data_IF_305472929625
#
_entry.id   IF_305472929625
#
_cell.length_a   1.000
_cell.length_b   1.000
_cell.length_c   1.000
_cell.angle_alpha   90.00
_cell.angle_beta   90.00
_cell.angle_gamma   90.00
#
_symmetry.space_group_name_H-M   'P 1'
#
loop_
_entity.id
_entity.type
_entity.pdbx_description
1 polymer ?
#
# COMPACT_ATOMS: atom_id res chain seq x y z
N UNK A 1 -23.52 -2.27 15.68
CA UNK A 1 -23.31 -1.99 15.04
C UNK A 1 -22.84 -1.74 15.16
N UNK A 2 -22.55 -1.74 15.15
CA UNK A 2 -22.27 -1.52 14.86
C UNK A 2 -21.45 -1.00 13.86
N UNK A 3 -21.96 0.06 13.62
CA UNK A 3 -21.44 0.71 12.68
C UNK A 3 -20.06 1.02 13.43
N UNK A 4 -20.36 1.22 13.94
CA UNK A 4 -19.24 1.78 14.00
C UNK A 4 -18.14 0.81 14.20
N UNK A 5 -17.46 1.23 13.59
CA UNK A 5 -17.09 0.64 12.60
C UNK A 5 -15.81 0.07 13.54
N UNK A 6 -15.85 -1.00 13.21
CA UNK A 6 -14.31 -0.84 13.37
C UNK A 6 -13.61 -0.67 12.49
N UNK A 7 -11.97 -0.61 12.98
CA UNK A 7 -11.22 0.45 12.42
C UNK A 7 -11.35 -0.70 11.07
N UNK A 8 -10.54 0.26 10.11
CA UNK A 8 -10.59 -0.59 8.28
C UNK A 8 -9.63 -2.05 8.79
N UNK A 9 -8.47 -2.13 9.44
CA UNK A 9 -7.53 -2.94 9.47
C UNK A 9 -8.33 -4.05 10.03
N UNK A 10 -9.17 -4.09 10.92
CA UNK A 10 -10.30 -5.22 11.97
C UNK A 10 -10.88 -5.47 11.00
N UNK A 11 -11.38 -4.86 9.89
CA UNK A 11 -12.49 -5.49 8.80
C UNK A 11 -11.91 -6.21 8.19
N UNK A 12 -10.68 -5.79 7.52
CA UNK A 12 -10.02 -6.46 6.51
C UNK A 12 -9.42 -7.28 7.16
N UNK A 13 -8.36 -7.26 8.12
CA UNK A 13 -7.91 -8.16 8.33
C UNK A 13 -7.04 -8.77 7.91
N UNK A 14 -5.85 -9.32 8.60
CA UNK A 14 -4.06 -9.36 8.06
C UNK A 14 -4.36 -9.76 6.26
N UNK A 15 -4.92 -11.15 6.49
CA UNK A 15 -5.73 -11.67 4.83
C UNK A 15 -6.20 -10.73 3.94
N UNK A 16 -6.93 -9.71 4.56
CA UNK A 16 -7.13 -9.08 3.43
C UNK A 16 -6.05 -7.67 3.17
N UNK A 17 -5.52 -7.27 4.30
CA UNK A 17 -4.20 -6.38 4.04
C UNK A 17 -3.15 -7.75 2.99
N UNK A 18 -2.69 -8.63 3.26
CA UNK A 18 -2.10 -9.24 2.14
C UNK A 18 -2.68 -9.08 0.49
N UNK A 19 -4.02 -9.52 0.69
CA UNK A 19 -5.02 -9.33 -0.65
C UNK A 19 -4.71 -8.08 -1.13
N UNK A 20 -5.12 -7.19 -0.57
CA UNK A 20 -5.00 -5.87 -1.06
C UNK A 20 -3.54 -5.38 -1.98
N UNK A 21 -2.46 -5.32 -0.85
CA UNK A 21 -1.42 -5.65 -1.77
C UNK A 21 -1.03 -6.48 -2.91
N UNK A 22 -1.60 -7.92 -2.87
CA UNK A 22 -1.28 -8.42 -4.18
C UNK A 22 -2.27 -7.96 -5.32
N UNK A 23 -3.35 -7.34 -5.04
CA UNK A 23 -3.75 -6.84 -6.11
C UNK A 23 -3.10 -5.75 -6.63
N UNK A 24 -2.83 -4.74 -6.08
CA UNK A 24 -1.86 -3.68 -6.15
C UNK A 24 -0.70 -3.85 -6.84
N UNK A 25 -0.17 -4.96 -6.35
CA UNK A 25 1.14 -5.51 -7.41
C UNK A 25 0.90 -6.20 -8.60
N UNK A 26 0.08 -6.59 -8.54
CA UNK A 26 -0.91 -7.42 -9.63
C UNK A 26 -1.21 -6.47 -11.10
N UNK A 27 -1.83 -5.00 -10.39
CA UNK A 27 -2.58 -3.85 -11.34
C UNK A 27 -1.05 -3.09 -11.52
N UNK A 28 0.00 -2.41 -10.69
CA UNK A 28 1.19 -2.40 -11.43
C UNK A 28 2.38 -3.25 -12.09
N UNK A 29 2.10 -4.62 -12.00
CA UNK A 29 2.90 -5.29 -12.92
C UNK A 29 2.24 -5.52 -14.14
N UNK A 30 0.97 -5.17 -14.21
CA UNK A 30 -0.25 -5.13 -15.90
C UNK A 30 0.27 -3.50 -16.24
N UNK A 31 0.73 -2.76 -15.77
CA UNK A 31 0.45 -1.38 -16.23
C UNK A 31 1.92 -1.11 -17.15
N UNK A 32 1.81 -1.11 -18.69
CA UNK A 32 3.44 -0.86 -19.04
C UNK A 32 4.36 -0.46 -19.08
N UNK A 33 3.81 0.93 -18.81
CA UNK A 33 5.14 1.75 -18.09
C UNK A 33 5.36 1.15 -16.52
N UNK A 34 5.15 0.62 -15.51
CA UNK A 34 5.31 0.84 -14.65
C UNK A 34 6.01 -1.13 -15.03
N UNK A 35 5.51 -2.05 -15.55
CA UNK A 35 6.30 -3.18 -15.65
C UNK A 35 7.37 -3.05 -15.12
N UNK A 36 8.49 -2.90 -15.90
CA UNK A 36 9.69 -2.31 -15.90
C UNK A 36 10.37 -2.50 -14.67
N UNK A 37 10.11 -1.40 -14.23
CA UNK A 37 10.67 -1.37 -12.48
C UNK A 37 10.81 -2.44 -11.55
N UNK A 38 9.29 -3.42 -12.20
CA UNK A 38 9.51 -4.64 -11.24
C UNK A 38 10.42 -5.60 -11.70
N UNK A 39 10.89 -5.83 -12.59
CA UNK A 39 11.93 -6.77 -13.42
C UNK A 39 13.33 -6.88 -12.04
N UNK A 40 13.55 -8.04 -11.50
CA UNK A 40 14.45 -8.26 -10.59
C UNK A 40 13.90 -8.01 -9.70
N UNK A 41 13.49 -7.56 -9.44
CA UNK A 41 12.52 -7.25 -7.70
C UNK A 41 11.86 -8.50 -7.24
N UNK A 42 12.39 -8.47 -5.69
CA UNK A 42 12.17 -10.14 -4.86
C UNK A 42 11.02 -8.91 -4.42
N UNK A 43 9.80 -9.85 -5.25
CA UNK A 43 8.14 -9.03 -4.82
C UNK A 43 7.81 -9.67 -3.53
N UNK A 44 7.82 -10.81 -3.07
CA UNK A 44 7.88 -11.59 -1.64
C UNK A 44 8.25 -10.31 -0.93
N UNK A 45 9.40 -9.90 -0.75
CA UNK A 45 9.95 -9.19 0.24
C UNK A 45 9.62 -7.68 -0.13
N UNK A 46 8.96 -7.40 -1.21
CA UNK A 46 8.36 -6.08 -1.35
C UNK A 46 7.24 -6.24 -0.69
N UNK A 47 6.16 -7.51 -1.33
CA UNK A 47 5.08 -7.21 -0.94
C UNK A 47 4.83 -7.40 0.90
N UNK A 48 5.61 -7.81 1.32
CA UNK A 48 5.75 -7.75 3.22
C UNK A 48 5.91 -6.34 3.53
N UNK A 49 7.02 -5.50 2.95
CA UNK A 49 7.23 -4.04 3.07
C UNK A 49 5.83 -3.34 3.01
N UNK A 50 5.20 -3.81 1.77
CA UNK A 50 3.70 -2.51 1.28
C UNK A 50 2.53 -2.99 2.46
N UNK A 51 2.78 -4.43 2.97
CA UNK A 51 1.95 -5.01 3.96
C UNK A 51 1.71 -4.15 5.19
N UNK A 52 3.08 -4.20 5.68
CA UNK A 52 3.31 -3.51 6.90
C UNK A 52 2.78 -1.96 6.88
N UNK A 53 3.70 -1.33 6.06
CA UNK A 53 3.10 0.11 5.82
C UNK A 53 1.42 0.57 5.69
N UNK A 54 0.82 -1.04 5.16
CA UNK A 54 -0.15 -0.63 5.16
C UNK A 54 -0.89 -0.82 6.59
N UNK A 55 -0.75 -1.77 6.46
CA UNK A 55 -1.24 -2.40 8.15
C UNK A 55 -0.89 -0.93 9.10
N UNK A 56 0.07 -0.30 9.04
CA UNK A 56 0.36 0.55 9.84
C UNK A 56 -0.62 2.09 9.52
N UNK A 57 -0.94 2.19 8.50
CA UNK A 57 -1.17 3.33 8.12
C UNK A 57 -3.21 2.67 8.19
N UNK A 58 -3.57 1.97 8.50
CA UNK A 58 -4.96 1.12 8.63
C UNK A 58 -4.80 1.45 10.04
N UNK A 59 -4.08 1.89 10.53
CA UNK A 59 -4.75 1.68 12.01
C UNK A 59 -3.90 0.45 13.03
N UNK A 60 -3.41 -0.21 12.69
CA UNK A 60 -2.83 -1.43 12.95
C UNK A 60 -1.36 -0.82 13.73
N UNK A 61 -0.75 -1.99 15.03
CA UNK A 61 0.01 -1.57 15.80
C UNK A 61 0.95 -1.48 15.12
N UNK A 62 2.09 -0.06 15.31
CA UNK A 62 3.45 0.39 14.86
C UNK A 62 4.40 -0.77 14.83
N UNK A 63 4.01 -1.40 16.57
CA UNK A 63 5.05 -2.24 17.05
C UNK A 63 6.82 -1.42 16.75
N UNK A 64 7.77 -2.35 16.56
CA UNK A 64 9.13 -2.11 16.81
C UNK A 64 9.21 -1.78 14.82
N UNK A 65 8.81 -1.78 14.28
CA UNK A 65 8.98 -1.54 13.11
C UNK A 65 9.61 -0.07 12.61
N UNK A 66 10.46 -0.43 12.97
CA UNK A 66 11.13 0.59 12.47
C UNK A 66 11.24 1.09 10.92
N UNK A 67 10.67 2.19 10.92
CA UNK A 67 10.13 2.84 9.73
C UNK A 67 10.54 1.98 8.69
N UNK A 68 9.69 1.73 8.34
CA UNK A 68 9.80 0.29 7.28
C UNK A 68 10.48 0.69 6.02
N UNK A 69 10.76 0.18 5.27
CA UNK A 69 12.12 0.64 4.35
C UNK A 69 11.22 1.40 3.70
N UNK A 70 11.54 2.61 4.42
CA UNK A 70 11.17 3.63 3.63
C UNK A 70 11.84 4.14 2.32
N UNK A 71 11.04 4.31 0.94
CA UNK A 71 11.35 4.77 -0.04
C UNK A 71 11.01 2.66 -0.99
N UNK A 72 10.38 2.42 -0.07
CA UNK A 72 10.10 0.65 -1.09
C UNK A 72 9.74 1.53 -2.38
N UNK A 73 9.04 2.21 -2.86
CA UNK A 73 8.54 2.06 -4.45
C UNK A 73 9.70 3.10 -4.61
N UNK A 74 10.02 4.45 -4.22
CA UNK A 74 11.38 5.02 -4.54
C UNK A 74 12.16 4.23 -4.64
N UNK A 75 12.77 3.54 -4.18
CA UNK A 75 14.35 2.93 -4.56
C UNK A 75 14.30 2.13 -5.67
N UNK A 76 13.12 2.14 -6.49
CA UNK A 76 12.96 1.33 -8.01
C UNK A 76 13.30 2.43 -8.89
N UNK A 77 13.17 3.86 -8.60
CA UNK A 77 13.76 4.72 -9.78
C UNK A 77 12.49 5.53 -9.71
N UNK A 78 11.20 5.01 -9.98
CA UNK A 78 10.02 5.73 -10.09
C UNK A 78 10.37 7.38 -10.46
N UNK A 79 9.48 7.91 -11.17
CA UNK A 79 9.44 9.15 -11.33
C UNK A 79 8.48 9.84 -10.01
N UNK A 80 8.31 11.07 -10.13
CA UNK A 80 7.23 11.65 -8.80
C UNK A 80 5.63 10.69 -9.36
N UNK A 81 5.25 11.20 -10.86
CA UNK A 81 4.26 11.10 -11.53
C UNK A 81 3.95 9.51 -11.19
N UNK A 82 4.82 9.23 -11.72
CA UNK A 82 4.58 7.19 -11.66
C UNK A 82 4.20 6.79 -10.38
N UNK A 83 5.05 7.45 -9.21
CA UNK A 83 5.27 7.33 -8.05
C UNK A 83 3.50 7.35 -7.87
N UNK A 84 3.04 8.76 -8.05
CA UNK A 84 1.23 8.97 -7.77
C UNK A 84 0.49 8.19 -8.48
N UNK A 85 0.95 7.09 -9.68
CA UNK A 85 0.24 6.37 -10.04
C UNK A 85 0.34 5.27 -9.50
N UNK A 86 1.29 4.72 -9.02
CA UNK A 86 1.31 3.64 -8.04
C UNK A 86 0.45 3.81 -6.43
N UNK A 87 0.01 4.76 -6.17
CA UNK A 87 -0.28 4.80 -5.13
C UNK A 87 -2.20 5.39 -5.68
N UNK A 88 -2.35 5.91 -6.64
CA UNK A 88 -3.58 5.81 -6.77
C UNK A 88 -4.34 4.31 -7.46
N UNK A 89 -3.35 3.59 -7.38
CA UNK A 89 -4.06 2.00 -8.32
C UNK A 89 -4.09 1.59 -6.49
N UNK A 90 -3.41 1.68 -5.56
CA UNK A 90 -3.67 1.21 -4.29
C UNK A 90 -5.10 1.73 -3.51
N UNK A 91 -5.13 3.24 -3.99
CA UNK A 91 -6.37 4.12 -3.57
C UNK A 91 -7.53 3.04 -4.08
N UNK A 92 -7.73 2.44 -5.71
CA UNK A 92 -8.55 1.58 -5.92
C UNK A 92 -9.15 0.33 -5.86
N UNK A 93 -7.71 -0.04 -5.14
CA UNK A 93 -7.66 -1.69 -4.41
C UNK A 93 -8.47 -1.19 -3.13
N UNK A 94 -8.52 0.17 -2.56
CA UNK A 94 -9.08 0.17 -1.44
C UNK A 94 -10.55 0.32 -1.18
N UNK A 95 -10.88 0.97 -2.44
CA UNK A 95 -11.93 1.34 -2.71
C UNK A 95 -12.94 0.18 -3.13
N UNK A 96 -12.28 -1.05 -3.90
CA UNK A 96 -12.75 -1.86 -4.28
C UNK A 96 -13.06 -3.21 -3.19
N UNK A 97 -12.44 -2.58 -2.01
CA UNK A 97 -12.42 -3.44 -0.70
C UNK A 97 -13.38 -2.67 0.63
N UNK A 98 -13.98 -1.57 -0.26
CA UNK A 98 -14.81 -0.81 0.45
C UNK A 98 -14.47 -0.26 2.02
N UNK A 99 -12.71 0.05 1.56
CA UNK A 99 -12.34 0.68 3.01
C UNK A 99 -12.66 2.08 2.85
N UNK A 100 -13.18 2.46 3.81
CA UNK A 100 -13.85 3.78 4.10
C UNK A 100 -12.74 4.90 4.21
N UNK A 101 -13.59 6.03 3.31
CA UNK A 101 -12.55 7.13 2.73
C UNK A 101 -11.38 7.57 3.54
N UNK A 102 -11.55 7.56 4.96
CA UNK A 102 -10.58 8.37 5.56
C UNK A 102 -9.50 7.49 5.74
N UNK A 103 -9.79 5.85 5.38
CA UNK A 103 -8.37 5.36 5.72
C UNK A 103 -8.03 4.96 4.72
N UNK A 104 -8.66 5.24 3.35
CA UNK A 104 -8.14 5.64 1.86
C UNK A 104 -7.00 6.65 1.70
N UNK A 105 -7.37 7.43 2.43
CA UNK A 105 -6.50 9.10 2.26
C UNK A 105 -5.23 8.77 3.20
N UNK A 106 -5.77 8.16 4.69
CA UNK A 106 -4.93 7.51 5.74
C UNK A 106 -3.61 6.27 4.53
N UNK A 107 -4.03 5.92 3.92
CA UNK A 107 -3.29 5.24 3.01
C UNK A 107 -2.15 5.69 1.79
N UNK A 108 -3.05 6.58 1.15
CA UNK A 108 -2.37 7.59 0.23
C UNK A 108 -1.24 8.69 0.85
N UNK A 109 -1.14 9.37 1.61
CA UNK A 109 -0.71 10.04 2.45
C UNK A 109 0.43 8.74 2.95
N UNK A 110 0.33 7.89 3.47
CA UNK A 110 1.43 7.12 4.32
C UNK A 110 2.73 7.00 3.12
N UNK A 111 1.96 6.44 2.29
CA UNK A 111 2.73 6.03 1.06
C UNK A 111 3.85 7.59 -0.02
N UNK A 112 2.25 8.77 -0.11
CA UNK A 112 2.98 10.09 -0.57
C UNK A 112 4.00 10.51 0.63
N UNK A 113 3.91 10.75 1.80
CA UNK A 113 5.03 11.00 2.48
C UNK A 113 6.55 10.14 2.39
N UNK A 114 6.12 8.85 1.87
CA UNK A 114 7.30 7.96 1.78
C UNK A 114 8.20 8.27 0.66
N UNK A 115 7.21 8.67 -0.06
CA UNK A 115 7.95 9.60 -1.18
C UNK A 115 8.75 10.67 -2.00
N UNK A 116 8.08 11.59 -0.78
CA UNK A 116 8.42 13.15 -0.39
C UNK A 116 9.58 13.18 0.39
N UNK A 117 10.29 11.83 0.89
CA UNK A 117 11.52 12.04 1.72
C UNK A 117 12.75 12.12 1.16
#
# INVERSE_FOLDING_TARGET
MSGLGPYPLEALGSAGVRDAVARWLWLVAADAELASYLIGVDRVRLAGHLALILTVALGGPAGDIARPAAGAWRGLGLTEEQHRRVVDYLAGVLWALDVPAGAVDAARRAFADEAGA
#
